data_IF_782364038642
#
_entry.id   IF_782364038642
#
_cell.length_a   1.000
_cell.length_b   1.000
_cell.length_c   1.000
_cell.angle_alpha   90.00
_cell.angle_beta   90.00
_cell.angle_gamma   90.00
#
_symmetry.space_group_name_H-M   'P 1'
#
loop_
_entity.id
_entity.type
_entity.pdbx_description
1 polymer ?
#
# COMPACT_ATOMS: atom_id res chain seq x y z
N UNK A 1 5.35 -12.51 21.65
CA UNK A 1 5.07 -13.37 20.33
C UNK A 1 4.42 -12.11 19.11
N UNK A 2 5.07 -11.43 17.85
CA UNK A 2 4.50 -10.47 17.05
C UNK A 2 2.92 -11.48 16.54
N UNK A 3 2.53 -10.80 16.21
CA UNK A 3 1.29 -11.57 15.48
C UNK A 3 1.65 -11.97 13.81
N UNK A 4 2.04 -12.95 13.59
CA UNK A 4 1.82 -13.40 12.27
C UNK A 4 0.51 -12.50 11.18
N UNK A 5 1.59 -11.23 10.21
CA UNK A 5 0.54 -10.83 9.58
C UNK A 5 0.96 -11.20 7.95
N UNK A 6 -0.34 -12.19 7.84
CA UNK A 6 -0.37 -12.78 6.49
C UNK A 6 -0.86 -11.67 5.15
N UNK A 7 -0.26 -11.98 4.42
CA UNK A 7 -0.26 -11.33 3.06
C UNK A 7 -2.11 -11.19 2.39
N UNK A 8 -2.87 -11.57 3.01
CA UNK A 8 -4.36 -11.63 2.98
C UNK A 8 -4.55 -10.46 3.55
N UNK A 9 -4.04 -9.97 4.52
CA UNK A 9 -4.81 -8.73 5.41
C UNK A 9 -4.03 -7.32 4.33
N UNK A 10 -3.50 -7.77 2.87
CA UNK A 10 -3.03 -6.30 2.23
C UNK A 10 -4.51 -5.92 1.51
N UNK A 11 -5.64 -7.34 1.37
CA UNK A 11 -6.46 -6.81 0.66
C UNK A 11 -7.77 -6.57 1.23
N UNK A 12 -8.73 -6.29 0.53
CA UNK A 12 -10.26 -5.74 1.31
C UNK A 12 -11.12 -6.76 0.51
N UNK A 13 -12.32 -7.65 0.51
CA UNK A 13 -13.33 -8.57 0.35
C UNK A 13 -14.70 -8.16 0.86
N UNK A 14 -15.41 -7.78 -0.14
CA UNK A 14 -16.24 -7.55 0.08
C UNK A 14 -17.41 -8.64 -0.34
N UNK A 15 -17.98 -9.09 0.65
CA UNK A 15 -18.62 -10.57 0.56
C UNK A 15 -19.90 -10.04 0.14
N UNK A 16 -20.73 -9.00 -0.38
CA UNK A 16 -22.08 -8.71 -0.92
C UNK A 16 -21.68 -8.89 -2.65
N UNK A 17 -20.42 -8.31 -3.54
CA UNK A 17 -20.42 -8.29 -4.36
C UNK A 17 -19.75 -9.29 -5.16
N UNK A 18 -18.61 -10.40 -3.84
CA UNK A 18 -17.13 -10.78 -4.63
C UNK A 18 -16.32 -9.83 -5.02
N UNK A 19 -16.05 -8.92 -4.70
CA UNK A 19 -14.80 -7.81 -5.46
C UNK A 19 -13.79 -7.78 -4.00
N UNK A 20 -12.33 -8.40 -5.22
CA UNK A 20 -11.07 -7.92 -4.10
C UNK A 20 -10.58 -6.22 -4.64
N UNK A 21 -10.31 -5.93 -3.35
CA UNK A 21 -9.36 -4.32 -3.76
C UNK A 21 -8.10 -4.48 -2.61
N UNK A 22 -7.50 -4.16 -3.29
CA UNK A 22 -5.30 -4.14 -2.44
C UNK A 22 -5.72 -2.57 -2.38
N UNK A 23 -5.47 -2.75 -0.71
CA UNK A 23 -5.28 -2.03 -0.06
C UNK A 23 -4.14 -0.66 -0.19
N UNK A 24 -2.90 -1.36 -0.48
CA UNK A 24 -1.91 -0.76 -1.28
C UNK A 24 -1.46 -0.79 -2.07
N UNK A 25 -1.14 0.49 -2.36
CA UNK A 25 -0.71 1.31 -4.24
C UNK A 25 0.00 0.64 -4.49
N UNK A 26 -0.24 0.39 -6.16
CA UNK A 26 0.74 -0.22 -7.48
C UNK A 26 1.57 0.92 -7.75
N UNK A 27 3.12 0.25 -8.11
CA UNK A 27 3.75 1.14 -8.38
C UNK A 27 3.92 1.36 -9.70
N UNK A 28 3.77 2.85 -10.14
CA UNK A 28 4.03 3.40 -11.57
C UNK A 28 4.60 2.68 -12.63
N UNK A 29 6.14 2.06 -12.00
CA UNK A 29 7.13 2.21 -12.93
C UNK A 29 7.01 0.46 -13.20
N UNK A 30 6.58 -0.17 -12.53
CA UNK A 30 6.82 -1.97 -12.65
C UNK A 30 5.66 -2.15 -12.33
N UNK A 31 4.82 -1.97 -11.71
CA UNK A 31 3.48 -2.45 -11.40
C UNK A 31 3.08 -3.36 -9.94
N UNK A 32 4.41 -3.15 -8.93
CA UNK A 32 4.35 -4.18 -8.01
C UNK A 32 3.81 -3.52 -6.82
N UNK A 33 3.37 -4.12 -6.04
CA UNK A 33 2.62 -3.75 -4.53
C UNK A 33 3.58 -2.92 -3.93
N UNK A 34 3.10 -1.84 -3.41
CA UNK A 34 3.96 -0.92 -2.99
C UNK A 34 4.27 -0.90 -1.36
N UNK A 35 4.63 -0.74 -0.55
CA UNK A 35 5.05 -0.61 1.09
C UNK A 35 4.57 0.92 1.41
N UNK A 36 3.69 0.44 2.41
CA UNK A 36 3.06 2.58 3.26
C UNK A 36 3.93 2.01 4.80
N UNK A 37 4.70 3.18 4.31
CA UNK A 37 5.37 3.75 5.99
C UNK A 37 4.65 4.98 6.40
N UNK A 38 4.64 5.31 7.36
CA UNK A 38 3.86 6.30 8.29
C UNK A 38 4.93 7.62 8.81
N UNK A 39 6.28 7.31 9.16
CA UNK A 39 7.19 7.64 9.35
C UNK A 39 8.76 7.95 8.50
N UNK A 40 9.19 8.71 7.87
CA UNK A 40 8.41 9.84 7.06
C UNK A 40 7.24 9.22 6.20
N UNK A 41 5.55 9.90 6.20
CA UNK A 41 4.82 9.14 5.52
C UNK A 41 5.29 8.98 3.81
N UNK A 42 5.68 7.87 3.13
CA UNK A 42 5.80 7.56 1.72
C UNK A 42 5.50 6.13 1.34
N UNK A 43 5.08 5.86 0.12
CA UNK A 43 5.32 4.86 -0.52
C UNK A 43 6.37 4.29 -1.23
N UNK A 44 6.96 3.27 -0.68
CA UNK A 44 8.42 2.95 -1.38
C UNK A 44 7.98 1.23 -2.20
N UNK A 45 8.37 1.20 -3.64
CA UNK A 45 8.03 -0.42 -3.75
C UNK A 45 9.46 -1.16 -3.49
N UNK A 46 9.23 -1.74 -3.19
CA UNK A 46 10.63 -2.89 -2.51
C UNK A 46 11.20 -3.75 -4.08
N UNK A 47 10.72 -3.82 -5.28
CA UNK A 47 11.21 -4.42 -6.49
C UNK A 47 11.65 -3.27 -7.30
N UNK A 48 11.39 -1.77 -7.27
CA UNK A 48 12.51 -1.36 -7.93
C UNK A 48 13.29 0.34 -7.88
N UNK A 49 13.02 -0.41 -6.33
CA UNK A 49 13.38 0.93 -5.26
C UNK A 49 12.68 2.37 -5.60
N UNK A 50 11.68 2.77 -6.35
CA UNK A 50 10.86 3.50 -6.53
C UNK A 50 10.23 4.17 -4.73
N UNK A 51 10.40 5.45 -4.64
CA UNK A 51 10.12 6.16 -3.30
C UNK A 51 8.96 7.20 -3.95
N UNK A 52 7.62 7.54 -3.00
CA UNK A 52 7.01 8.85 -3.64
C UNK A 52 6.83 9.07 -1.94
N UNK A 53 6.92 10.56 -1.81
CA UNK A 53 6.63 11.02 -0.85
C UNK A 53 5.21 11.50 -0.62
N UNK A 54 4.51 11.03 0.69
CA UNK A 54 3.24 11.90 0.63
C UNK A 54 3.05 13.19 1.44
N UNK A 55 2.92 14.31 0.71
CA UNK A 55 3.05 15.37 1.07
C UNK A 55 1.40 15.64 1.38
N UNK A 56 1.26 16.17 2.93
CA UNK A 56 0.27 16.78 3.27
C UNK A 56 -0.37 18.01 2.52
N UNK A 57 -1.28 18.17 1.09
CA UNK A 57 -1.73 19.17 1.12
C UNK A 57 -2.68 20.20 1.85
N UNK A 58 -1.73 20.80 2.68
CA UNK A 58 -2.60 22.15 3.32
C UNK A 58 -3.60 22.65 2.24
N UNK A 59 -4.67 22.06 2.68
CA UNK A 59 -6.30 22.64 2.23
C UNK A 59 -6.12 24.11 2.73
N UNK A 60 -5.83 25.13 1.87
CA UNK A 60 -5.28 26.85 2.41
C UNK A 60 -6.96 27.08 2.44
#
# INVERSE_FOLDING_TARGET
>A
MGKEKGVWQLYEYDYKTGDIKLKNRKCPRCGKTMAHHSNPPRWTCGGCSYTEYIREKKQG
#
